data_IF_515134321029
#
_entry.id   IF_515134321029
#
_cell.length_a   1.000
_cell.length_b   1.000
_cell.length_c   1.000
_cell.angle_alpha   90.00
_cell.angle_beta   90.00
_cell.angle_gamma   90.00
#
_symmetry.space_group_name_H-M   'P 1'
#
loop_
_entity.id
_entity.type
_entity.pdbx_description
1 polymer ?
#
# COMPACT_ATOMS: atom_id res chain seq x y z
N UNK A 1 27.96 10.28 -24.51
CA UNK A 1 26.90 11.28 -25.07
C UNK A 1 25.67 11.07 -24.04
N UNK A 2 25.12 9.62 -24.09
CA UNK A 2 23.70 9.46 -23.47
C UNK A 2 23.93 9.46 -21.94
N UNK A 3 24.86 9.41 -21.18
CA UNK A 3 25.17 9.43 -19.61
C UNK A 3 24.43 10.28 -18.82
N UNK A 4 24.85 11.37 -19.22
CA UNK A 4 23.65 12.95 -18.75
C UNK A 4 22.85 12.53 -18.62
N UNK A 5 21.73 12.19 -19.18
CA UNK A 5 20.35 12.28 -19.71
C UNK A 5 20.11 11.01 -19.05
N UNK A 6 20.97 9.40 -18.97
CA UNK A 6 20.39 8.28 -18.31
C UNK A 6 20.59 8.80 -16.80
N UNK A 7 21.69 9.68 -16.28
CA UNK A 7 21.42 9.94 -15.13
C UNK A 7 20.48 10.38 -14.36
N UNK A 8 20.14 11.68 -15.32
CA UNK A 8 19.05 12.80 -14.99
C UNK A 8 17.96 11.41 -14.76
N UNK A 9 17.51 10.45 -16.10
CA UNK A 9 16.39 10.15 -16.06
C UNK A 9 16.27 8.98 -14.74
N UNK A 10 17.33 8.45 -13.95
CA UNK A 10 17.62 7.51 -12.91
C UNK A 10 17.35 8.12 -11.46
N UNK A 11 17.70 9.85 -11.60
CA UNK A 11 17.19 10.55 -10.42
C UNK A 11 15.80 10.72 -10.33
N UNK A 12 14.88 11.16 -11.45
CA UNK A 12 13.87 11.04 -11.49
C UNK A 12 12.53 9.56 -10.93
N UNK A 13 13.45 8.53 -11.32
CA UNK A 13 13.12 7.23 -11.02
C UNK A 13 12.97 6.80 -9.47
N UNK A 14 14.18 7.38 -9.37
CA UNK A 14 14.86 7.19 -7.53
C UNK A 14 13.66 8.02 -6.98
N UNK A 15 13.21 9.13 -7.13
CA UNK A 15 12.30 10.61 -6.54
C UNK A 15 10.83 9.73 -6.80
N UNK A 16 9.89 9.35 -7.65
CA UNK A 16 8.64 8.43 -8.01
C UNK A 16 8.80 7.69 -7.30
N UNK A 17 10.21 6.56 -7.21
CA UNK A 17 9.90 5.27 -6.03
C UNK A 17 9.66 5.64 -4.71
N UNK A 18 10.56 6.49 -4.17
CA UNK A 18 10.81 7.08 -3.20
C UNK A 18 9.60 7.86 -2.19
N UNK A 19 8.96 8.54 -3.25
CA UNK A 19 7.57 9.07 -2.74
C UNK A 19 6.39 8.10 -2.76
N UNK A 20 6.41 7.20 -3.73
CA UNK A 20 4.89 6.33 -4.27
C UNK A 20 5.64 5.14 -3.36
N UNK A 21 6.59 4.44 -2.87
CA UNK A 21 6.64 3.69 -1.70
C UNK A 21 6.01 4.39 -0.27
N UNK A 22 6.13 5.59 -0.13
CA UNK A 22 6.06 6.29 0.98
C UNK A 22 4.52 5.99 1.46
N UNK A 23 3.74 6.59 0.15
CA UNK A 23 1.96 6.72 0.12
C UNK A 23 1.41 5.86 -0.18
N UNK A 24 2.52 4.26 -0.68
CA UNK A 24 1.98 3.07 -0.96
C UNK A 24 2.26 2.41 0.05
N UNK A 25 2.65 2.91 1.12
CA UNK A 25 3.14 2.14 2.81
C UNK A 25 1.77 2.31 3.83
N UNK A 26 1.43 3.71 3.85
CA UNK A 26 0.69 4.53 4.28
C UNK A 26 -0.48 3.91 3.98
N UNK A 27 -0.88 4.02 2.80
CA UNK A 27 -1.95 3.14 2.18
C UNK A 27 -2.51 1.58 2.83
N UNK A 28 -0.95 1.33 2.31
CA UNK A 28 -1.07 -0.19 2.65
C UNK A 28 -1.47 -0.79 4.23
N UNK A 29 -0.87 -0.05 4.90
CA UNK A 29 -1.54 0.21 6.14
C UNK A 29 -2.58 0.51 6.75
N UNK A 30 -2.75 1.58 6.18
CA UNK A 30 -4.55 1.96 6.52
C UNK A 30 -5.75 0.92 5.83
N UNK A 31 -5.41 0.65 4.83
CA UNK A 31 -6.35 -0.71 4.06
C UNK A 31 -6.19 -2.15 4.72
N UNK A 32 -4.99 -2.37 4.63
CA UNK A 32 -4.48 -3.51 5.60
C UNK A 32 -5.59 -3.86 7.22
N UNK A 33 -5.06 -2.90 7.68
CA UNK A 33 -5.75 -2.41 9.14
C UNK A 33 -7.29 -2.40 9.07
N UNK A 34 -8.07 -1.82 8.12
CA UNK A 34 -8.89 -1.69 8.07
C UNK A 34 -9.63 -3.19 7.76
N UNK A 35 -9.08 -3.71 6.75
CA UNK A 35 -9.31 -5.05 6.95
C UNK A 35 -9.48 -5.97 7.60
N UNK A 36 -8.85 -5.49 8.94
CA UNK A 36 -9.16 -6.78 9.79
C UNK A 36 -9.48 -5.86 10.75
N UNK A 37 -10.60 -5.16 10.80
CA UNK A 37 -11.03 -4.05 11.73
C UNK A 37 -12.63 -5.25 11.97
N UNK A 38 -13.12 -4.60 13.51
CA UNK A 38 -14.22 -5.34 14.15
C UNK A 38 -15.29 -4.75 13.33
N UNK A 39 -15.27 -3.88 12.43
CA UNK A 39 -16.77 -3.32 11.78
C UNK A 39 -17.00 -3.86 10.58
N UNK A 40 -17.67 -4.24 10.51
CA UNK A 40 -18.30 -4.92 9.12
C UNK A 40 -18.17 -3.81 8.05
N UNK A 41 -18.94 -2.71 7.83
CA UNK A 41 -18.36 -1.42 7.17
C UNK A 41 -17.03 -1.21 6.76
N UNK A 42 -16.29 -1.09 7.47
CA UNK A 42 -14.50 -0.38 7.51
C UNK A 42 -14.22 -1.77 6.86
N UNK A 43 -14.39 -3.22 6.86
CA UNK A 43 -13.94 -4.02 6.02
C UNK A 43 -14.52 -4.28 4.74
N UNK A 44 -15.78 -3.64 4.47
CA UNK A 44 -16.41 -3.58 3.46
C UNK A 44 -15.78 -2.29 2.73
N UNK A 45 -15.73 -0.98 2.81
CA UNK A 45 -15.08 -0.22 2.22
C UNK A 45 -13.75 -0.21 2.07
N UNK A 46 -13.00 -0.60 2.66
CA UNK A 46 -11.66 -0.91 2.79
C UNK A 46 -10.97 -1.99 1.39
N UNK A 47 -12.05 -3.20 1.73
CA UNK A 47 -12.07 -3.92 0.65
C UNK A 47 -12.55 -3.90 -0.84
N UNK A 48 -13.27 -3.00 -0.84
CA UNK A 48 -13.76 -2.30 -2.79
C UNK A 48 -13.02 -1.82 -2.59
N UNK A 49 -12.13 -0.93 -2.09
CA UNK A 49 -11.29 0.67 -2.29
C UNK A 49 -10.09 -0.25 -3.09
N UNK A 50 -9.98 -1.48 -1.93
CA UNK A 50 -7.89 -2.58 -2.52
C UNK A 50 -8.62 -3.00 -4.07
N UNK A 51 -9.85 -3.71 -3.87
CA UNK A 51 -10.41 -4.28 -4.92
C UNK A 51 -10.25 -3.61 -6.17
N UNK A 52 -10.59 -2.36 -6.15
CA UNK A 52 -10.92 -1.58 -7.15
C UNK A 52 -9.58 -1.06 -7.85
N UNK A 53 -8.52 -0.69 -6.92
CA UNK A 53 -6.96 -0.54 -7.50
C UNK A 53 -6.61 -1.69 -8.11
N UNK A 54 -6.92 -2.77 -7.70
CA UNK A 54 -5.73 -4.09 -8.04
C UNK A 54 -7.06 -4.48 -9.22
N UNK A 55 -8.29 -4.48 -9.10
CA UNK A 55 -8.57 -5.33 -10.27
C UNK A 55 -8.82 -4.06 -11.98
N UNK A 56 -8.08 -2.58 -11.33
CA UNK A 56 -8.09 -1.72 -12.95
C UNK A 56 -6.38 -1.73 -13.48
N UNK A 57 -5.98 -1.71 -14.38
CA UNK A 57 -4.72 -1.36 -14.89
C UNK A 57 -4.43 -0.34 -14.49
N UNK A 58 -2.82 -0.37 -14.32
CA UNK A 58 -2.22 0.91 -13.79
C UNK A 58 -2.00 1.88 -14.50
N UNK A 59 -2.01 1.85 -15.60
CA UNK A 59 -2.24 2.69 -16.89
C UNK A 59 -3.24 3.73 -16.97
N UNK A 60 -4.23 2.41 -16.50
CA UNK A 60 -5.82 3.29 -16.63
C UNK A 60 -5.96 4.54 -15.50
N UNK A 61 -5.54 3.81 -14.35
CA UNK A 61 -5.39 5.14 -13.21
C UNK A 61 -4.50 5.83 -13.61
N UNK A 62 -3.00 5.82 -14.53
CA UNK A 62 -2.76 7.12 -14.62
C UNK A 62 -3.06 7.92 -15.28
N UNK A 63 -3.89 7.44 -16.78
CA UNK A 63 -4.53 8.28 -17.56
C UNK A 63 -5.52 8.55 -16.53
N UNK A 64 -6.67 7.87 -16.16
CA UNK A 64 -7.54 9.15 -15.29
C UNK A 64 -7.29 10.03 -14.49
N UNK A 65 -6.11 10.05 -13.64
CA UNK A 65 -5.28 10.67 -12.63
C UNK A 65 -5.20 12.32 -13.11
N UNK A 66 -4.27 12.00 -14.49
CA UNK A 66 -3.88 12.73 -15.16
C UNK A 66 -5.02 13.70 -16.23
N UNK A 67 -5.97 12.86 -17.05
CA UNK A 67 -6.91 13.47 -17.79
C UNK A 67 -8.44 13.54 -17.26
N UNK A 68 -8.89 12.77 -16.31
CA UNK A 68 -10.41 12.45 -15.75
C UNK A 68 -10.78 13.49 -14.49
N UNK A 69 -9.31 13.54 -13.77
CA UNK A 69 -9.48 14.63 -12.38
C UNK A 69 -9.83 15.99 -13.14
N UNK A 70 -8.89 16.62 -14.09
CA UNK A 70 -9.60 17.82 -14.58
C UNK A 70 -10.64 18.31 -14.36
N UNK A 71 -11.91 17.38 -14.96
CA UNK A 71 -12.84 17.23 -15.23
C UNK A 71 -13.85 17.77 -13.50
N UNK A 72 -12.91 17.33 -12.87
CA UNK A 72 -13.85 17.51 -11.15
C UNK A 72 -12.89 18.76 -10.67
N UNK A 73 -12.15 19.99 -11.22
CA UNK A 73 -11.56 20.62 -11.38
C UNK A 73 -9.83 20.14 -10.52
N UNK A 74 -9.79 18.93 -10.61
CA UNK A 74 -8.30 18.89 -9.91
C UNK A 74 -7.22 18.88 -10.86
N UNK A 75 -6.60 20.00 -11.30
CA UNK A 75 -5.39 19.77 -12.29
C UNK A 75 -3.69 19.16 -11.30
N UNK A 76 -3.32 17.72 -11.64
CA UNK A 76 -1.93 17.12 -11.18
C UNK A 76 -1.16 17.60 -12.65
N UNK A 77 0.12 17.63 -11.79
CA UNK A 77 1.20 17.45 -12.73
C UNK A 77 1.43 16.06 -13.25
N UNK A 78 2.22 15.55 -14.61
CA UNK A 78 2.30 14.30 -14.82
C UNK A 78 3.24 13.43 -13.86
N UNK A 79 4.14 14.14 -13.21
CA UNK A 79 4.60 13.47 -11.50
C UNK A 79 3.57 13.40 -10.84
N UNK A 80 2.86 14.11 -10.71
CA UNK A 80 2.05 14.02 -9.19
C UNK A 80 0.81 12.84 -9.21
N UNK A 81 0.76 12.77 -10.40
CA UNK A 81 -0.58 11.82 -11.57
C UNK A 81 0.27 10.61 -11.47
N UNK A 82 1.37 10.45 -11.89
CA UNK A 82 2.40 9.08 -11.86
C UNK A 82 2.47 8.59 -10.11
N UNK A 83 3.12 9.81 -9.56
CA UNK A 83 3.25 9.12 -7.97
C UNK A 83 1.60 8.99 -7.10
N UNK A 84 0.71 8.80 -7.49
CA UNK A 84 -0.68 8.86 -6.44
C UNK A 84 -1.03 7.57 -7.66
N UNK A 85 -0.89 7.37 -8.74
CA UNK A 85 -1.45 6.03 -9.13
C UNK A 85 -0.53 4.94 -8.59
N UNK A 86 0.58 5.17 -8.89
CA UNK A 86 1.76 3.80 -8.29
C UNK A 86 1.46 3.70 -6.80
N UNK A 87 1.67 5.06 -6.17
CA UNK A 87 0.64 4.90 -4.78
C UNK A 87 -0.12 4.24 -4.15
N UNK A 88 -1.25 4.17 -4.87
CA UNK A 88 -2.91 3.77 -4.92
C UNK A 88 -2.95 2.13 -4.90
N UNK A 89 -2.35 2.23 -6.59
CA UNK A 89 -1.78 0.55 -7.15
C UNK A 89 -1.52 -0.35 -6.03
N UNK A 90 0.19 -0.28 -5.63
CA UNK A 90 1.12 -0.93 -4.94
C UNK A 90 0.58 -0.54 -3.66
N UNK A 91 0.06 0.00 -3.01
CA UNK A 91 -0.24 0.15 -1.79
C UNK A 91 -1.54 -0.83 -1.90
N UNK A 92 -2.23 -0.70 -2.69
CA UNK A 92 -3.49 -2.04 -2.63
C UNK A 92 -2.89 -3.52 -2.43
N UNK A 93 -1.94 -3.77 -3.29
CA UNK A 93 -1.03 -4.79 -3.67
C UNK A 93 -0.37 -5.20 -1.99
N UNK A 94 0.36 -4.35 -1.54
CA UNK A 94 0.64 -4.28 -0.22
C UNK A 94 -0.17 -4.22 0.88
N UNK A 95 -1.64 -3.75 0.73
CA UNK A 95 -2.60 -3.85 1.79
C UNK A 95 -2.62 -5.68 2.18
N UNK A 96 -2.72 -6.69 1.22
CA UNK A 96 -2.99 -7.79 1.02
C UNK A 96 -1.94 -8.21 1.77
N UNK A 97 -0.68 -7.87 2.03
CA UNK A 97 0.64 -8.55 2.60
C UNK A 97 0.28 -8.11 4.12
N UNK A 98 0.19 -6.73 4.56
CA UNK A 98 -0.20 -6.40 5.65
C UNK A 98 -1.33 -7.40 6.25
N UNK A 99 -2.44 -7.34 5.26
CA UNK A 99 -3.73 -8.19 5.85
C UNK A 99 -3.15 -9.80 6.44
N UNK A 100 -2.38 -10.49 5.43
CA UNK A 100 -1.99 -11.96 5.46
C UNK A 100 -1.12 -11.62 6.12
N UNK A 101 -0.15 -10.88 6.98
CA UNK A 101 0.43 -11.10 7.57
C UNK A 101 0.59 -10.93 9.20
N UNK A 102 -1.33 -10.34 9.53
CA UNK A 102 -1.36 -9.98 10.49
C UNK A 102 -2.84 -11.25 11.06
N UNK A 103 -2.92 -11.60 9.86
CA UNK A 103 -3.86 -13.46 9.78
C UNK A 103 -2.98 -14.56 10.17
N UNK A 104 -1.59 -14.29 9.64
CA UNK A 104 -0.71 -15.71 9.69
C UNK A 104 -0.15 -15.66 11.03
N UNK A 105 -0.33 -14.68 12.29
CA UNK A 105 0.44 -14.26 13.42
C UNK A 105 -0.78 -16.11 13.98
N UNK A 106 -0.02 -16.82 15.00
CA UNK A 106 -0.51 -18.04 15.39
C UNK A 106 -1.50 -17.71 16.11
N UNK A 107 -2.81 -18.51 16.54
CA UNK A 107 -4.08 -18.02 17.11
C UNK A 107 -3.65 -18.03 18.79
N UNK A 108 -2.67 -18.58 19.22
CA UNK A 108 -2.52 -18.81 20.54
C UNK A 108 -1.81 -17.57 21.02
N UNK A 109 -1.85 -16.47 20.61
CA UNK A 109 -0.96 -15.38 20.82
C UNK A 109 -2.21 -14.65 20.79
N UNK A 110 -3.38 -14.86 20.28
CA UNK A 110 -4.90 -13.84 20.84
C UNK A 110 -5.45 -14.89 21.90
N UNK A 111 -5.08 -16.04 21.61
CA UNK A 111 -5.35 -17.13 22.88
C UNK A 111 -4.63 -16.63 24.08
N UNK A 112 -3.53 -16.20 24.41
CA UNK A 112 -2.62 -15.92 25.79
C UNK A 112 -3.28 -14.19 25.83
N UNK A 113 -3.68 -13.51 25.14
CA UNK A 113 -3.71 -12.32 25.26
C UNK A 113 -5.43 -11.92 25.81
N UNK A 114 -6.23 -12.89 25.51
CA UNK A 114 -7.38 -13.19 26.07
C UNK A 114 -7.31 -13.80 27.48
N UNK A 115 -5.98 -14.43 27.63
CA UNK A 115 -6.32 -15.30 29.08
C UNK A 115 -5.67 -14.18 29.84
N UNK A 116 -4.42 -13.24 29.80
CA UNK A 116 -3.99 -11.89 30.09
C UNK A 116 -5.10 -10.76 30.14
N UNK A 117 -6.24 -11.12 29.89
CA UNK A 117 -7.56 -9.73 30.04
C UNK A 117 -6.89 -8.75 29.03
N UNK A 118 -6.37 -9.13 28.58
CA UNK A 118 -5.80 -8.03 27.21
C UNK A 118 -7.32 -7.59 26.36
N UNK A 119 -7.59 -6.36 26.46
CA UNK A 119 -8.12 -6.06 25.39
C UNK A 119 -8.09 -6.38 23.62
N UNK A 120 -8.31 -6.09 22.89
CA UNK A 120 -8.09 -6.12 21.18
C UNK A 120 -7.31 -4.87 20.66
N UNK A 121 -7.13 -4.11 21.11
CA UNK A 121 -6.67 -3.17 20.93
C UNK A 121 -5.07 -3.74 21.19
N UNK A 122 -5.56 -3.71 23.02
CA UNK A 122 -4.02 -3.87 23.48
C UNK A 122 -3.09 -5.43 22.85
N UNK A 123 -4.04 -6.29 22.54
CA UNK A 123 -3.54 -7.38 21.89
C UNK A 123 -3.28 -7.50 20.44
N UNK A 124 -3.72 -6.37 20.09
CA UNK A 124 -2.90 -6.10 18.31
C UNK A 124 -1.81 -5.13 18.21
N UNK A 125 -1.95 -4.12 19.07
CA UNK A 125 -0.76 -3.19 19.38
C UNK A 125 0.31 -4.07 19.66
N UNK A 126 0.14 -4.36 20.71
CA UNK A 126 1.07 -4.75 21.72
C UNK A 126 1.86 -6.49 21.84
N UNK A 127 0.98 -7.28 20.56
CA UNK A 127 1.55 -8.79 20.53
C UNK A 127 1.42 -9.08 19.27
N UNK A 128 0.31 -9.16 18.54
CA UNK A 128 0.39 -9.34 17.24
C UNK A 128 0.87 -8.35 16.00
N UNK A 129 0.81 -7.20 15.90
CA UNK A 129 1.36 -5.92 15.31
C UNK A 129 2.73 -6.34 14.83
N UNK A 130 4.00 -6.46 16.10
CA UNK A 130 5.09 -6.04 16.01
C UNK A 130 5.50 -7.67 16.10
N UNK A 131 5.01 -8.69 15.90
CA UNK A 131 4.33 -10.14 15.35
C UNK A 131 4.86 -9.98 14.05
N UNK A 132 3.25 -9.55 13.48
CA UNK A 132 2.98 -9.19 12.11
C UNK A 132 4.41 -8.44 10.92
N UNK A 133 4.77 -7.61 11.76
CA UNK A 133 5.36 -6.50 11.15
C UNK A 133 6.75 -7.28 10.49
N UNK A 134 7.37 -8.00 11.51
CA UNK A 134 8.55 -9.16 10.63
C UNK A 134 7.97 -9.84 9.60
N UNK A 135 6.95 -10.07 9.40
CA UNK A 135 6.42 -11.17 8.79
C UNK A 135 6.29 -10.70 7.12
N UNK A 136 5.97 -8.91 7.15
CA UNK A 136 5.44 -8.22 6.40
C UNK A 136 6.59 -8.15 5.37
N UNK A 137 7.86 -7.81 5.87
CA UNK A 137 9.13 -7.62 5.73
C UNK A 137 9.56 -8.07 4.24
N UNK A 138 9.69 -9.37 4.31
CA UNK A 138 9.85 -9.82 3.13
C UNK A 138 8.97 -9.49 2.11
N UNK A 139 7.76 -9.41 1.95
CA UNK A 139 6.61 -8.88 1.12
C UNK A 139 6.33 -7.43 0.55
N UNK A 140 7.00 -6.37 1.63
CA UNK A 140 7.12 -5.15 1.26
C UNK A 140 8.59 -5.05 0.53
N UNK A 141 9.48 -5.48 0.50
CA UNK A 141 10.78 -5.39 -0.32
C UNK A 141 10.14 -6.08 -2.00
N UNK A 142 9.53 -7.52 -1.84
CA UNK A 142 8.98 -7.81 -3.11
C UNK A 142 8.50 -6.63 -4.18
N UNK A 143 7.34 -5.59 -3.26
CA UNK A 143 6.55 -4.86 -3.85
C UNK A 143 7.63 -3.64 -3.81
N UNK A 144 8.42 -3.05 -3.29
CA UNK A 144 9.13 -2.11 -3.54
C UNK A 144 10.08 -2.75 -4.52
N UNK A 145 10.61 -3.82 -5.23
CA UNK A 145 11.18 -4.23 -6.68
C UNK A 145 9.83 -3.99 -7.47
N UNK A 146 8.95 -4.38 -7.57
CA UNK A 146 7.75 -4.06 -8.06
C UNK A 146 7.35 -2.90 -8.61
N UNK A 147 7.58 -1.93 -7.63
CA UNK A 147 7.09 -0.59 -8.00
C UNK A 147 8.13 0.24 -8.74
N UNK A 148 9.40 -0.47 -8.55
CA UNK A 148 10.57 0.33 -9.04
C UNK A 148 10.53 -0.03 -10.80
N UNK A 149 10.14 -1.12 -10.73
CA UNK A 149 9.37 -1.69 -11.95
C UNK A 149 8.53 -0.61 -13.04
N UNK A 150 7.34 -0.98 -11.99
CA UNK A 150 6.69 0.07 -12.35
C UNK A 150 6.64 2.20 -13.02
N UNK A 151 7.62 2.15 -11.83
CA UNK A 151 7.91 3.36 -12.44
C UNK A 151 8.38 4.24 -13.92
N UNK A 152 8.81 3.46 -14.25
CA UNK A 152 9.17 3.39 -15.79
C UNK A 152 7.91 2.91 -17.06
N UNK A 153 6.71 2.98 -16.91
CA UNK A 153 6.03 2.89 -17.05
C UNK A 153 5.20 4.47 -17.34
#
# INVERSE_FOLDING_TARGET
MFLPELLRGAGITIKVLLLSSVFAFLFAFIAGLGRVSRFWIVRFLMGALVELFRGTSLLVQMFFFFFALPAFGVELSPFAAGVLALSLNYGAYASEIVRGAILSVPGGQTEAGIALNMTRWQRMRLVILPQAFRLMLPGFGNNAIELLKGTSL
#
